data_IF_858043829577
#
_entry.id   IF_858043829577
#
_cell.length_a   1.000
_cell.length_b   1.000
_cell.length_c   1.000
_cell.angle_alpha   90.00
_cell.angle_beta   90.00
_cell.angle_gamma   90.00
#
_symmetry.space_group_name_H-M   'P 1'
#
loop_
_entity.id
_entity.type
_entity.pdbx_description
1 polymer ?
#
# COMPACT_ATOMS: atom_id res chain seq x y z
N UNK A 1 6.52 -16.86 -18.07
CA UNK A 1 7.90 -16.45 -17.45
C UNK A 1 8.11 -17.00 -15.96
N UNK A 2 8.75 -17.48 -15.56
CA UNK A 2 8.87 -17.77 -14.31
C UNK A 2 9.04 -17.24 -13.07
N UNK A 3 7.55 -17.72 -12.65
CA UNK A 3 7.06 -17.33 -11.15
C UNK A 3 8.26 -16.86 -10.19
N UNK A 4 9.69 -17.48 -10.12
CA UNK A 4 10.76 -16.86 -8.97
C UNK A 4 10.90 -15.68 -9.76
N UNK A 5 11.41 -14.83 -10.38
CA UNK A 5 11.51 -13.64 -11.30
C UNK A 5 11.26 -12.59 -10.47
N UNK A 6 9.94 -12.65 -10.51
CA UNK A 6 9.56 -11.17 -9.94
C UNK A 6 9.59 -11.11 -8.05
N UNK A 7 9.42 -12.32 -7.53
CA UNK A 7 10.29 -12.06 -6.20
C UNK A 7 11.87 -12.03 -5.45
N UNK A 8 12.69 -12.42 -7.01
CA UNK A 8 13.92 -12.69 -6.93
C UNK A 8 14.38 -11.01 -7.76
N UNK A 9 13.60 -10.20 -8.11
CA UNK A 9 13.49 -8.81 -8.62
C UNK A 9 13.51 -7.57 -7.55
N UNK A 10 12.88 -8.26 -6.64
CA UNK A 10 12.29 -7.73 -5.37
C UNK A 10 13.54 -7.65 -4.82
N UNK A 11 14.53 -8.57 -4.82
CA UNK A 11 15.48 -8.97 -3.43
C UNK A 11 16.30 -7.74 -3.52
N UNK A 12 17.00 -6.84 -4.21
CA UNK A 12 17.55 -5.52 -4.10
C UNK A 12 17.62 -4.81 -2.95
N UNK A 13 16.04 -4.89 -2.87
CA UNK A 13 15.33 -3.58 -1.71
C UNK A 13 15.11 -4.41 -0.69
N UNK A 14 14.88 -5.76 -0.81
CA UNK A 14 14.86 -6.55 0.69
C UNK A 14 16.14 -6.63 1.32
N UNK A 15 16.91 -6.99 1.36
CA UNK A 15 18.37 -7.76 1.71
C UNK A 15 18.61 -7.26 2.69
N UNK A 16 18.60 -5.56 3.03
CA UNK A 16 19.05 -4.99 4.24
C UNK A 16 18.47 -4.29 5.13
N UNK A 17 16.99 -5.37 5.11
CA UNK A 17 16.35 -4.43 6.31
C UNK A 17 14.95 -5.60 6.79
N UNK A 18 14.25 -5.17 7.62
CA UNK A 18 13.03 -5.55 8.39
C UNK A 18 12.03 -6.76 7.44
N UNK A 19 11.78 -6.14 6.13
CA UNK A 19 11.05 -7.02 4.63
C UNK A 19 11.93 -8.15 4.34
N UNK A 20 13.29 -8.07 4.19
CA UNK A 20 14.43 -9.16 4.05
C UNK A 20 14.42 -9.68 4.88
N UNK A 21 14.14 -9.82 5.85
CA UNK A 21 14.60 -10.83 6.85
C UNK A 21 13.02 -11.46 7.09
N UNK A 22 11.79 -10.53 7.34
CA UNK A 22 10.70 -11.28 6.84
C UNK A 22 10.36 -12.24 5.66
N UNK A 23 11.07 -12.08 4.23
CA UNK A 23 11.17 -12.81 2.77
C UNK A 23 11.75 -13.95 3.07
N UNK A 24 12.97 -13.47 3.58
CA UNK A 24 14.11 -14.68 4.15
C UNK A 24 13.59 -16.05 4.45
N UNK A 25 12.94 -15.40 5.33
CA UNK A 25 12.11 -16.79 6.45
C UNK A 25 11.35 -17.70 5.36
N UNK A 26 10.31 -16.74 4.83
CA UNK A 26 9.03 -17.43 4.04
C UNK A 26 9.67 -17.80 2.79
N UNK A 27 10.68 -17.29 1.76
CA UNK A 27 11.58 -17.88 0.70
C UNK A 27 12.09 -19.23 1.15
N UNK A 28 12.71 -19.25 1.89
CA UNK A 28 13.32 -20.92 2.43
C UNK A 28 12.31 -21.83 2.67
N UNK A 29 10.89 -21.97 3.19
CA UNK A 29 10.05 -22.57 2.88
C UNK A 29 9.48 -23.00 1.93
N UNK A 30 9.35 -21.65 0.70
CA UNK A 30 8.75 -22.15 -0.36
C UNK A 30 9.89 -22.84 -1.25
N UNK A 31 11.19 -22.90 -1.06
CA UNK A 31 12.15 -23.49 -1.23
C UNK A 31 12.56 -24.99 -1.19
N UNK A 32 12.03 -25.32 -0.02
CA UNK A 32 12.12 -27.09 0.45
C UNK A 32 11.33 -27.93 -0.25
N UNK A 33 10.07 -27.57 -1.49
CA UNK A 33 9.82 -28.23 -2.56
C UNK A 33 10.74 -28.65 -3.85
N UNK A 34 11.92 -28.16 -3.71
CA UNK A 34 12.42 -28.49 -5.24
C UNK A 34 13.78 -27.56 -5.17
N UNK A 35 14.43 -27.04 -4.64
CA UNK A 35 16.02 -26.25 -5.15
C UNK A 35 17.11 -26.02 -4.11
N UNK A 36 18.10 -25.95 -5.00
CA UNK A 36 19.78 -26.56 -4.24
C UNK A 36 20.13 -25.40 -3.14
N UNK A 37 19.25 -24.64 -2.83
CA UNK A 37 19.80 -23.54 -1.62
C UNK A 37 19.20 -23.93 -0.24
N UNK A 38 19.74 -24.48 0.71
CA UNK A 38 19.47 -24.99 1.97
C UNK A 38 19.32 -23.95 3.07
N UNK A 39 20.27 -22.76 2.56
CA UNK A 39 20.74 -21.83 3.62
C UNK A 39 20.31 -20.00 2.99
N UNK A 40 19.06 -19.47 3.95
CA UNK A 40 19.56 -17.50 3.41
C UNK A 40 20.44 -16.63 3.48
N UNK A 41 21.97 -17.48 4.18
CA UNK A 41 23.06 -16.62 3.94
C UNK A 41 23.71 -17.22 2.68
N UNK A 42 23.55 -18.57 2.42
CA UNK A 42 24.18 -18.89 1.24
C UNK A 42 23.32 -18.52 -0.09
N UNK A 43 22.48 -17.67 0.10
CA UNK A 43 21.24 -17.21 -1.54
C UNK A 43 22.10 -15.68 -1.53
N UNK A 44 22.20 -15.19 -0.02
CA UNK A 44 22.70 -13.79 -0.16
C UNK A 44 24.20 -13.23 -0.30
N UNK A 45 25.01 -14.69 -0.38
CA UNK A 45 26.59 -14.33 -1.21
C UNK A 45 25.96 -14.19 -2.27
N UNK A 46 25.44 -14.88 -3.00
CA UNK A 46 25.34 -15.22 -4.29
C UNK A 46 24.88 -13.72 -5.28
N UNK A 47 24.24 -13.10 -4.49
CA UNK A 47 24.02 -11.73 -4.51
C UNK A 47 25.19 -10.84 -5.60
N UNK A 48 24.94 -10.11 -6.54
CA UNK A 48 25.87 -9.40 -7.07
C UNK A 48 25.96 -8.05 -6.07
N UNK A 49 27.28 -7.87 -5.77
CA UNK A 49 27.09 -6.62 -4.91
C UNK A 49 26.85 -5.27 -5.41
N UNK A 50 26.38 -4.87 -6.88
CA UNK A 50 26.18 -3.62 -7.68
C UNK A 50 24.86 -4.01 -7.26
N UNK A 51 23.94 -4.20 -6.24
CA UNK A 51 22.54 -4.39 -6.02
C UNK A 51 22.40 -3.79 -4.63
N UNK A 52 24.01 -3.85 -3.98
CA UNK A 52 23.60 -2.73 -2.48
C UNK A 52 23.84 -0.87 -2.50
N UNK A 53 23.79 -0.69 -3.89
CA UNK A 53 23.60 0.47 -3.68
C UNK A 53 22.54 1.60 -3.24
N UNK A 54 22.95 2.36 -2.15
CA UNK A 54 22.35 2.99 -0.86
C UNK A 54 21.21 4.27 -2.21
N UNK A 55 21.32 4.17 -3.15
CA UNK A 55 20.62 5.44 -4.13
C UNK A 55 19.85 4.22 -4.67
N UNK A 56 19.43 2.95 -4.59
CA UNK A 56 18.34 2.48 -5.65
C UNK A 56 17.19 2.64 -5.35
N UNK A 57 16.36 3.47 -6.17
CA UNK A 57 14.96 3.48 -6.36
C UNK A 57 14.45 2.70 -6.31
N UNK A 58 13.24 2.49 -5.49
CA UNK A 58 12.57 1.06 -5.05
C UNK A 58 12.09 0.42 -6.79
N UNK A 59 12.01 -0.89 -7.37
CA UNK A 59 11.55 -1.07 -8.06
C UNK A 59 10.46 -1.81 -8.30
N UNK A 60 9.72 -1.64 -9.83
CA UNK A 60 8.00 -2.43 -9.19
C UNK A 60 8.02 -3.98 -8.55
N UNK A 61 9.03 -4.58 -8.50
CA UNK A 61 8.88 -5.89 -7.87
C UNK A 61 9.23 -4.90 -6.40
N UNK A 62 10.03 -4.51 -6.06
CA UNK A 62 10.25 -4.34 -3.98
C UNK A 62 8.42 -3.63 -4.06
N UNK A 63 7.73 -3.01 -4.28
CA UNK A 63 6.60 -2.23 -4.16
C UNK A 63 5.45 -3.18 -4.35
N UNK A 64 5.72 -4.33 -5.25
CA UNK A 64 4.45 -5.53 -4.83
C UNK A 64 4.50 -5.96 -3.67
N UNK A 65 6.00 -6.61 -3.15
CA UNK A 65 6.46 -7.45 -2.24
C UNK A 65 5.88 -6.24 -0.81
N UNK A 66 6.61 -5.50 -0.88
CA UNK A 66 5.74 -4.14 0.62
C UNK A 66 4.27 -4.45 0.26
N UNK A 67 3.77 -4.14 -0.59
CA UNK A 67 2.06 -4.09 -0.57
C UNK A 67 1.80 -5.39 0.38
N UNK A 68 2.08 -6.63 0.01
CA UNK A 68 1.88 -7.92 0.35
C UNK A 68 2.14 -8.27 1.95
N UNK A 69 3.41 -7.36 2.34
CA UNK A 69 4.00 -7.71 3.42
C UNK A 69 2.52 -6.24 4.41
N UNK A 70 2.59 -5.23 4.23
CA UNK A 70 1.51 -3.89 4.75
C UNK A 70 0.30 -4.51 5.07
N UNK A 71 -0.42 -5.63 3.74
CA UNK A 71 -1.88 -6.00 3.62
C UNK A 71 -1.29 -7.88 4.99
N UNK A 72 -0.48 -7.91 4.85
CA UNK A 72 0.00 -9.23 6.18
C UNK A 72 -0.73 -8.35 7.69
N UNK A 73 0.36 -6.68 7.96
CA UNK A 73 0.08 -6.20 8.91
C UNK A 73 -1.16 -6.13 9.31
N UNK A 74 -2.15 -5.15 8.35
CA UNK A 74 -3.38 -5.07 7.92
C UNK A 74 -4.31 -5.81 8.33
N UNK A 75 -3.98 -7.11 7.75
CA UNK A 75 -5.31 -8.67 8.26
C UNK A 75 -5.13 -8.84 9.64
N UNK A 76 -3.53 -8.88 10.17
CA UNK A 76 -3.46 -9.39 11.75
C UNK A 76 -4.09 -8.00 12.62
N UNK A 77 -4.06 -6.95 12.54
CA UNK A 77 -4.52 -6.12 13.08
C UNK A 77 -5.69 -6.10 14.47
N UNK A 78 -6.56 -6.95 13.76
CA UNK A 78 -7.86 -7.38 14.63
C UNK A 78 -7.23 -8.76 15.48
N UNK A 79 -5.83 -9.44 14.98
CA UNK A 79 -6.05 -10.77 15.64
C UNK A 79 -6.49 -11.69 14.73
N UNK A 80 -7.35 -11.50 14.31
CA UNK A 80 -8.21 -12.47 13.36
C UNK A 80 -7.69 -12.71 11.90
N UNK A 81 -7.39 -14.26 10.96
CA UNK A 81 -7.67 -13.69 9.68
C UNK A 81 -9.14 -14.42 9.25
N UNK A 82 -9.84 -13.39 8.63
CA UNK A 82 -11.09 -14.16 7.64
C UNK A 82 -10.88 -14.82 6.61
N UNK A 83 -11.08 -15.87 6.11
CA UNK A 83 -11.36 -16.06 4.93
C UNK A 83 -12.20 -15.02 4.16
N UNK A 84 -13.11 -14.76 4.52
CA UNK A 84 -13.83 -13.08 3.64
C UNK A 84 -12.67 -12.34 3.23
N UNK A 85 -11.52 -11.82 4.17
CA UNK A 85 -10.71 -10.67 3.88
C UNK A 85 -9.72 -11.40 2.76
N UNK A 86 -9.35 -12.37 2.77
CA UNK A 86 -8.20 -13.37 1.98
C UNK A 86 -9.23 -13.49 0.64
N UNK A 87 -10.70 -13.75 0.68
CA UNK A 87 -11.30 -13.87 -0.75
C UNK A 87 -11.68 -12.30 -1.36
N UNK A 88 -11.76 -11.43 -0.35
CA UNK A 88 -11.75 -9.75 -1.34
C UNK A 88 -10.58 -9.50 -1.71
N UNK A 89 -8.93 -9.81 -0.84
CA UNK A 89 -8.06 -9.91 -1.59
C UNK A 89 -7.59 -10.37 -2.43
N UNK A 90 -7.98 -11.58 -3.02
CA UNK A 90 -8.03 -12.24 -4.22
C UNK A 90 -8.18 -11.42 -5.37
N UNK A 91 -9.29 -11.32 -5.86
CA UNK A 91 -9.15 -10.52 -7.17
C UNK A 91 -8.41 -9.24 -7.36
N UNK A 92 -7.90 -8.47 -6.46
CA UNK A 92 -7.34 -7.12 -6.15
C UNK A 92 -5.83 -7.71 -6.70
N UNK A 93 -5.45 -8.91 -5.89
CA UNK A 93 -4.24 -9.67 -6.66
C UNK A 93 -4.01 -10.18 -8.01
N UNK A 94 -5.35 -10.89 -8.45
CA UNK A 94 -5.17 -11.42 -9.24
C UNK A 94 -4.89 -10.00 -10.59
N UNK A 95 -5.87 -9.56 -10.31
CA UNK A 95 -6.02 -7.71 -11.22
C UNK A 95 -4.55 -7.13 -11.28
N UNK A 96 -3.98 -7.25 -10.26
CA UNK A 96 -2.94 -6.59 -10.25
C UNK A 96 -1.18 -7.35 -10.38
N UNK A 97 -1.60 -8.56 -10.34
CA UNK A 97 -0.19 -9.30 -10.21
C UNK A 97 -0.67 -10.51 -11.21
N UNK A 98 -1.96 -10.39 -12.07
CA UNK A 98 -1.97 -11.60 -12.89
C UNK A 98 -2.52 -13.08 -11.91
N UNK A 99 -2.65 -14.39 -12.78
CA UNK A 99 -3.04 -15.26 -11.99
C UNK A 99 -1.85 -15.43 -11.29
N UNK A 100 -0.94 -16.28 -12.07
CA UNK A 100 0.35 -16.57 -11.31
C UNK A 100 0.62 -16.07 -10.49
N UNK A 101 1.10 -14.57 -10.33
CA UNK A 101 1.43 -14.10 -9.52
C UNK A 101 0.59 -13.39 -8.50
N UNK A 102 -0.70 -14.16 -8.29
CA UNK A 102 -1.98 -13.89 -7.19
C UNK A 102 -1.61 -15.05 -6.37
N UNK A 103 -1.24 -16.30 -6.72
CA UNK A 103 -0.72 -17.73 -6.73
C UNK A 103 0.38 -17.57 -5.44
N UNK A 104 1.09 -16.60 -6.04
CA UNK A 104 2.57 -16.37 -5.29
C UNK A 104 2.37 -15.35 -4.24
N UNK A 105 1.26 -14.34 -4.61
CA UNK A 105 1.45 -13.18 -3.66
C UNK A 105 0.78 -14.14 -1.97
N UNK A 106 -0.51 -14.97 -2.51
CA UNK A 106 -1.19 -15.54 -1.28
C UNK A 106 -0.61 -16.64 -0.69
N UNK A 107 0.62 -16.94 -1.25
CA UNK A 107 1.23 -18.50 -0.48
C UNK A 107 2.46 -17.09 0.43
N UNK A 108 2.90 -16.15 0.00
CA UNK A 108 3.79 -15.47 0.89
C UNK A 108 2.51 -14.54 2.16
N UNK A 109 1.97 -14.13 1.35
CA UNK A 109 0.63 -13.62 2.53
C UNK A 109 0.42 -14.86 3.54
N UNK A 110 0.11 -15.60 3.38
CA UNK A 110 -0.06 -17.09 3.97
C UNK A 110 1.23 -17.07 5.11
N UNK A 111 2.10 -16.97 4.62
CA UNK A 111 3.63 -17.32 5.55
C UNK A 111 4.16 -16.00 6.36
N UNK A 112 3.58 -14.60 6.01
CA UNK A 112 3.58 -13.48 6.72
C UNK A 112 2.61 -13.66 7.52
N UNK A 113 1.46 -13.70 7.52
CA UNK A 113 0.43 -14.06 8.91
C UNK A 113 0.99 -14.91 9.93
N UNK A 114 2.15 -16.04 9.66
CA UNK A 114 2.41 -16.50 10.90
C UNK A 114 3.44 -15.67 11.51
N UNK A 115 3.78 -14.69 10.95
CA UNK A 115 5.08 -13.90 11.52
C UNK A 115 4.72 -13.02 12.42
N UNK A 116 5.40 -12.57 13.29
CA UNK A 116 5.68 -11.26 14.08
C UNK A 116 5.76 -10.22 12.96
N UNK A 117 5.48 -9.04 12.78
CA UNK A 117 5.61 -8.44 11.54
C UNK A 117 5.67 -7.38 12.26
N UNK A 118 6.61 -6.30 12.56
CA UNK A 118 6.79 -5.06 13.05
C UNK A 118 6.35 -3.55 12.19
N UNK A 119 4.83 -3.30 12.32
CA UNK A 119 4.70 -2.66 10.98
C UNK A 119 5.45 -1.20 11.11
N UNK A 120 5.88 -0.57 11.99
CA UNK A 120 6.70 0.65 12.34
C UNK A 120 8.23 0.03 11.17
N UNK A 121 8.61 -0.75 11.77
CA UNK A 121 9.88 -0.80 11.19
C UNK A 121 9.75 -1.27 9.17
N UNK A 122 8.80 -1.92 9.19
CA UNK A 122 8.39 -1.92 7.96
C UNK A 122 8.31 -0.74 6.53
N UNK A 123 7.22 0.17 7.48
CA UNK A 123 6.86 1.31 6.81
C UNK A 123 7.95 2.27 7.10
N UNK A 124 8.97 2.14 7.96
CA UNK A 124 10.22 3.44 7.95
C UNK A 124 11.15 2.84 6.85
N UNK A 125 11.14 1.29 6.22
CA UNK A 125 12.16 0.61 5.23
C UNK A 125 11.18 0.99 4.21
N UNK A 126 9.91 1.38 3.70
CA UNK A 126 9.49 1.88 2.73
C UNK A 126 10.03 2.95 2.71
N UNK A 127 9.99 4.42 3.35
CA UNK A 127 9.96 5.29 3.41
C UNK A 127 11.38 5.67 2.97
N UNK A 128 12.29 4.29 2.89
CA UNK A 128 13.94 5.58 2.39
C UNK A 128 13.81 5.20 1.18
N UNK A 129 13.00 3.90 0.76
CA UNK A 129 13.26 3.67 -1.09
C UNK A 129 12.41 4.46 -1.88
N UNK A 130 10.90 4.52 -1.29
CA UNK A 130 9.53 4.78 -2.01
C UNK A 130 9.58 6.10 -1.88
N UNK A 131 9.23 7.20 -3.38
CA UNK A 131 9.09 8.32 -2.95
C UNK A 131 7.02 9.00 -2.52
N UNK A 132 7.00 10.30 -1.84
CA UNK A 132 6.04 10.29 -1.34
C UNK A 132 4.41 10.20 -1.96
N UNK A 133 4.83 10.48 -3.28
CA UNK A 133 3.40 9.56 -4.16
C UNK A 133 2.91 8.50 -3.88
N UNK A 134 4.01 7.62 -4.26
CA UNK A 134 3.61 5.92 -4.25
C UNK A 134 3.66 5.84 -3.10
N UNK A 135 4.05 6.38 -1.73
CA UNK A 135 3.44 5.84 -0.39
C UNK A 135 2.31 6.10 0.03
N UNK A 136 1.64 7.20 -0.18
CA UNK A 136 -0.19 7.79 -0.50
C UNK A 136 -0.68 6.75 -1.12
N UNK A 137 -0.51 6.23 -2.13
CA UNK A 137 -0.75 5.49 -2.71
C UNK A 137 -0.91 3.53 -2.20
N UNK A 138 -0.18 3.66 -1.12
CA UNK A 138 0.33 2.43 -0.75
C UNK A 138 -0.67 2.46 0.99
N UNK A 139 -0.72 3.59 0.95
CA UNK A 139 -1.81 4.08 2.36
C UNK A 139 -3.16 3.86 1.70
N UNK A 140 -3.45 4.54 0.60
CA UNK A 140 -4.78 4.54 -0.18
C UNK A 140 -5.35 3.26 -0.36
N UNK A 141 -4.22 2.11 -0.93
CA UNK A 141 -4.56 0.68 -1.00
C UNK A 141 -4.94 0.17 0.25
N UNK A 142 -4.39 0.22 1.30
CA UNK A 142 -4.48 -0.39 2.61
C UNK A 142 -5.94 0.00 2.95
N UNK A 143 -6.42 0.94 2.88
CA UNK A 143 -7.96 1.69 3.18
C UNK A 143 -9.10 1.32 2.21
N UNK A 144 -8.34 0.88 1.72
CA UNK A 144 -9.55 0.26 0.20
C UNK A 144 -9.89 -1.47 0.83
N UNK A 145 -8.60 -1.92 1.27
CA UNK A 145 -8.55 -3.50 1.41
C UNK A 145 -9.39 -3.22 2.86
N UNK A 146 -9.04 -2.18 4.01
CA UNK A 146 -10.18 -2.32 5.32
C UNK A 146 -11.47 -1.84 5.10
N UNK A 147 -11.91 -1.41 4.15
CA UNK A 147 -13.37 -1.29 3.51
C UNK A 147 -13.97 -2.65 3.23
N UNK A 148 -12.92 -3.22 2.61
CA UNK A 148 -13.63 -4.02 1.35
C UNK A 148 -14.86 -5.40 1.87
N UNK A 149 -14.77 -5.47 2.92
CA UNK A 149 -16.14 -6.26 3.68
C UNK A 149 -16.83 -5.51 4.61
N UNK A 150 -17.05 -4.23 4.31
CA UNK A 150 -17.97 -3.30 4.25
C UNK A 150 -17.41 -1.73 5.16
N UNK A 151 -17.13 -2.29 6.66
CA UNK A 151 -17.13 -1.72 7.42
C UNK A 151 -15.43 -1.08 7.89
N UNK A 152 -14.71 -0.11 8.46
CA UNK A 152 -13.17 -0.09 8.29
C UNK A 152 -13.12 -0.36 10.10
N UNK A 153 -12.28 -1.02 10.35
CA UNK A 153 -12.70 -1.29 11.16
C UNK A 153 -12.16 -0.72 12.56
N UNK A 154 -12.00 -0.37 13.83
CA UNK A 154 -10.98 0.66 14.32
C UNK A 154 -9.66 0.27 14.10
N UNK A 155 -9.02 -0.91 15.00
CA UNK A 155 -7.68 -1.64 14.69
C UNK A 155 -7.41 -1.82 13.84
N UNK A 156 -7.80 -1.80 12.18
CA UNK A 156 -7.43 -1.86 11.21
C UNK A 156 -6.87 -0.14 10.83
N UNK A 157 -7.85 0.74 10.89
CA UNK A 157 -7.43 2.16 11.08
C UNK A 157 -6.10 2.24 11.91
N UNK A 158 -6.21 2.01 13.21
CA UNK A 158 -4.97 2.25 14.00
C UNK A 158 -3.72 1.57 13.14
N UNK A 159 -3.85 0.30 12.82
CA UNK A 159 -2.81 -0.30 12.30
C UNK A 159 -2.33 0.93 11.19
N UNK A 160 -3.42 0.95 10.14
CA UNK A 160 -2.58 1.63 9.07
C UNK A 160 -2.28 3.41 9.01
N UNK A 161 -2.72 4.07 10.08
CA UNK A 161 -2.39 5.47 10.75
C UNK A 161 -1.16 4.84 11.41
N UNK A 162 -0.20 3.85 12.36
CA UNK A 162 0.79 3.90 12.65
C UNK A 162 1.70 3.78 11.16
N UNK A 163 1.33 3.14 10.01
CA UNK A 163 1.91 2.58 8.92
C UNK A 163 2.05 3.89 8.18
N UNK A 164 1.11 4.53 8.33
CA UNK A 164 1.21 5.88 7.78
C UNK A 164 2.27 7.05 8.02
N UNK A 165 2.33 7.22 9.44
CA UNK A 165 2.89 8.20 10.36
C UNK A 165 4.48 7.78 10.04
N UNK A 166 5.00 6.42 9.38
CA UNK A 166 5.85 5.78 9.70
C UNK A 166 6.36 6.26 8.04
N UNK A 167 5.89 6.06 7.36
CA UNK A 167 6.05 6.27 6.07
C UNK A 167 6.02 7.88 5.71
N UNK A 168 6.09 8.57 7.13
CA UNK A 168 6.27 10.10 6.98
C UNK A 168 5.09 10.54 5.77
N UNK A 169 3.57 9.88 5.86
CA UNK A 169 2.97 11.02 5.55
C UNK A 169 2.12 11.75 6.89
N UNK A 170 1.89 12.97 6.35
CA UNK A 170 1.40 13.89 7.32
C UNK A 170 0.04 13.70 7.60
N UNK A 171 -0.40 14.05 8.28
CA UNK A 171 -1.97 14.07 9.37
C UNK A 171 -2.73 14.57 8.51
N UNK A 172 -2.54 15.31 7.88
CA UNK A 172 -3.67 15.96 6.61
C UNK A 172 -3.91 15.39 5.03
N UNK A 173 -2.85 14.85 4.86
CA UNK A 173 -2.88 13.53 3.94
C UNK A 173 -3.95 12.71 4.50
N UNK A 174 -3.51 12.05 5.33
CA UNK A 174 -3.83 10.74 6.21
C UNK A 174 -5.48 10.84 6.48
N UNK A 175 -5.66 12.27 7.15
CA UNK A 175 -7.13 12.54 7.34
C UNK A 175 -8.34 12.36 6.24
N UNK A 176 -7.36 13.47 5.18
CA UNK A 176 -8.22 13.34 3.67
C UNK A 176 -8.00 11.63 3.23
N UNK A 177 -7.59 11.07 3.25
CA UNK A 177 -7.39 9.96 2.47
C UNK A 177 -9.07 9.25 3.14
N UNK A 178 -8.61 8.76 4.57
CA UNK A 178 -9.47 8.11 5.70
C UNK A 178 -10.90 8.82 5.72
N UNK A 179 -11.16 10.18 5.21
CA UNK A 179 -12.33 10.65 4.80
C UNK A 179 -12.63 9.99 3.68
N UNK A 180 -12.26 9.88 2.65
CA UNK A 180 -13.09 8.99 1.30
C UNK A 180 -13.42 7.92 1.29
N UNK A 181 -13.32 7.16 3.15
CA UNK A 181 -13.81 5.87 2.93
C UNK A 181 -14.91 6.27 4.10
N UNK A 182 -14.89 7.07 4.76
CA UNK A 182 -15.74 7.51 6.11
C UNK A 182 -16.83 8.57 5.24
N UNK A 183 -17.11 8.52 4.60
CA UNK A 183 -18.61 9.28 3.34
C UNK A 183 -19.62 8.89 4.16
N UNK A 184 -20.39 7.83 4.76
CA UNK A 184 -21.48 8.02 5.24
C UNK A 184 -21.09 7.70 6.96
N UNK A 185 -20.47 7.70 7.77
CA UNK A 185 -20.55 8.49 8.60
C UNK A 185 -20.09 9.73 9.24
N UNK A 186 -19.35 10.47 8.67
CA UNK A 186 -19.03 12.31 8.44
C UNK A 186 -19.70 13.23 7.94
N UNK A 187 -20.58 14.00 8.04
CA UNK A 187 -21.27 14.66 6.95
C UNK A 187 -20.05 15.70 6.45
N UNK A 188 -19.12 16.02 7.08
CA UNK A 188 -17.82 16.74 6.25
C UNK A 188 -17.05 16.23 5.49
N UNK A 189 -17.27 14.82 5.99
CA UNK A 189 -15.88 14.25 4.41
C UNK A 189 -15.78 14.31 3.36
N UNK A 190 -16.45 15.62 2.59
CA UNK A 190 -16.36 16.05 1.51
C UNK A 190 -15.23 17.12 1.82
N UNK A 191 -15.23 18.09 2.72
CA UNK A 191 -14.27 18.98 3.40
C UNK A 191 -13.04 18.44 3.71
N UNK A 192 -13.72 17.44 4.38
CA UNK A 192 -11.81 16.64 5.13
C UNK A 192 -11.18 16.18 4.23
N UNK A 193 -11.60 15.70 2.85
CA UNK A 193 -10.99 14.57 1.64
C UNK A 193 -10.32 16.17 1.00
N UNK A 194 -10.95 17.43 1.12
CA UNK A 194 -9.70 18.74 0.30
C UNK A 194 -9.47 19.14 1.24
N UNK A 195 -9.07 18.83 2.61
CA UNK A 195 -7.97 19.69 3.23
C UNK A 195 -8.22 21.24 3.62
N UNK A 196 -9.53 21.29 4.02
CA UNK A 196 -10.28 22.54 3.94
C UNK A 196 -11.37 22.40 5.26
N UNK A 197 -11.63 23.13 6.09
CA UNK A 197 -13.11 23.57 7.11
C UNK A 197 -14.63 23.57 6.24
N UNK A 198 -15.50 23.25 6.85
CA UNK A 198 -16.43 23.25 6.12
C UNK A 198 -16.99 24.98 5.93
N UNK A 199 -16.67 26.04 6.49
CA UNK A 199 -16.62 27.40 6.85
C UNK A 199 -15.92 28.09 5.39
N UNK A 200 -15.09 27.09 4.60
CA UNK A 200 -14.40 27.77 3.49
C UNK A 200 -14.73 28.55 2.49
N UNK A 201 -14.47 29.80 1.87
CA UNK A 201 -15.45 30.25 0.78
C UNK A 201 -15.28 29.01 -0.44
N UNK A 202 -16.23 29.88 -1.35
CA UNK A 202 -16.19 28.54 -2.70
C UNK A 202 -14.93 29.15 -3.45
N UNK A 203 -14.66 29.68 -3.40
CA UNK A 203 -12.95 29.99 -4.04
C UNK A 203 -12.01 29.34 -3.73
N UNK A 204 -12.21 29.04 -2.03
CA UNK A 204 -11.42 28.49 -0.98
C UNK A 204 -11.08 26.88 -1.59
N UNK A 205 -12.80 26.44 -1.79
CA UNK A 205 -13.01 25.14 -2.46
C UNK A 205 -12.69 24.50 -3.76
N UNK A 206 -12.71 25.69 -4.36
CA UNK A 206 -11.94 25.80 -6.34
C UNK A 206 -10.33 25.25 -5.75
N UNK A 207 -10.11 26.30 -4.96
CA UNK A 207 -8.17 26.06 -4.92
C UNK A 207 -8.17 25.14 -4.31
N UNK A 208 -8.24 24.43 -3.42
CA UNK A 208 -8.41 23.40 -2.66
C UNK A 208 -8.61 21.98 -3.68
N UNK A 209 -9.45 21.97 -4.37
CA UNK A 209 -9.60 20.95 -5.36
C UNK A 209 -8.66 21.08 -6.39
N UNK A 210 -8.07 22.33 -6.92
CA UNK A 210 -7.43 21.94 -7.84
C UNK A 210 -5.70 21.87 -7.19
N UNK A 211 -5.50 22.04 -5.82
CA UNK A 211 -4.12 21.69 -4.89
C UNK A 211 -4.22 19.96 -4.95
N UNK A 212 -5.55 19.61 -4.91
CA UNK A 212 -5.71 18.12 -4.43
C UNK A 212 -5.76 17.46 -5.96
N UNK A 213 -6.28 17.67 -6.96
CA UNK A 213 -6.41 17.20 -7.82
C UNK A 213 -4.40 16.75 -8.68
N UNK A 214 -4.07 18.34 -8.52
CA UNK A 214 -2.68 18.32 -8.88
C UNK A 214 -1.76 17.26 -7.64
N UNK A 215 -1.88 17.43 -6.70
CA UNK A 215 -1.61 15.76 -5.75
C UNK A 215 -1.61 14.49 -6.15
N UNK A 216 -2.87 14.72 -5.95
CA UNK A 216 -3.26 12.98 -6.89
C UNK A 216 -3.02 12.67 -8.07
N UNK A 217 -2.51 13.24 -9.00
CA UNK A 217 -2.47 13.10 -10.32
C UNK A 217 -2.08 11.89 -10.84
N UNK A 218 -2.67 10.69 -11.70
CA UNK A 218 -2.17 9.45 -11.51
C UNK A 218 -0.71 9.92 -12.27
N UNK A 219 -0.34 10.96 -13.35
CA UNK A 219 1.08 10.88 -13.73
C UNK A 219 1.91 11.04 -12.70
N UNK A 220 2.37 11.18 -11.66
CA UNK A 220 2.87 11.51 -10.52
C UNK A 220 3.37 10.05 -9.76
N UNK A 221 2.62 8.78 -10.37
CA UNK A 221 3.05 7.87 -10.16
C UNK A 221 3.28 6.73 -11.45
N UNK A 222 3.16 7.64 -12.45
CA UNK A 222 3.38 6.81 -14.16
C UNK A 222 4.79 5.70 -14.03
N UNK A 223 5.39 5.81 -13.08
CA UNK A 223 6.69 4.75 -13.17
C UNK A 223 6.48 3.84 -11.92
N UNK A 224 5.39 3.78 -11.18
CA UNK A 224 5.39 2.81 -9.88
C UNK A 224 4.90 1.79 -10.58
N UNK A 225 4.46 1.35 -11.88
CA UNK A 225 3.68 0.28 -12.45
C UNK A 225 2.58 0.41 -12.48
N UNK A 226 1.49 -0.41 -13.69
CA UNK A 226 0.86 -0.37 -13.87
C UNK A 226 -0.99 -0.17 -12.54
N UNK A 227 -0.54 -1.18 -11.05
CA UNK A 227 -1.32 -0.95 -10.31
C UNK A 227 -0.92 0.40 -9.41
N UNK A 228 -0.19 0.52 -9.44
CA UNK A 228 -0.04 2.35 -8.29
C UNK A 228 -0.98 3.28 -9.61
N UNK A 229 -0.59 3.47 -10.32
CA UNK A 229 -1.39 3.79 -11.81
C UNK A 229 -3.06 4.09 -11.13
N UNK A 230 -3.25 2.45 -11.21
CA UNK A 230 -5.14 2.37 -11.39
C UNK A 230 -5.58 3.17 -10.10
N UNK A 231 -4.61 2.53 -8.59
CA UNK A 231 -5.19 3.20 -7.43
C UNK A 231 -5.16 4.78 -7.46
N UNK A 232 -4.50 5.21 -7.99
CA UNK A 232 -4.29 6.65 -8.23
C UNK A 232 -5.29 7.23 -9.07
N UNK A 233 -5.59 6.62 -10.25
CA UNK A 233 -6.96 6.84 -10.85
C UNK A 233 -7.96 6.66 -9.66
N UNK A 234 -8.50 5.93 -9.43
CA UNK A 234 -9.29 5.55 -8.20
C UNK A 234 -9.14 6.39 -7.41
N UNK A 235 -8.45 7.01 -6.21
CA UNK A 235 -8.57 8.01 -6.03
C UNK A 235 -8.56 9.19 -6.54
N UNK A 236 -8.08 9.99 -7.60
CA UNK A 236 -8.40 10.99 -8.18
C UNK A 236 -10.06 10.98 -8.69
N UNK A 237 -10.47 10.02 -9.09
CA UNK A 237 -12.06 9.88 -9.03
C UNK A 237 -12.92 10.32 -7.49
N UNK A 238 -12.41 9.93 -6.47
CA UNK A 238 -13.08 9.80 -5.00
C UNK A 238 -13.05 11.98 -4.41
N UNK A 239 -11.54 11.89 -5.33
CA UNK A 239 -11.38 13.45 -4.90
C UNK A 239 -12.16 14.59 -5.86
N UNK A 240 -12.63 13.89 -7.55
CA UNK A 240 -13.50 14.83 -7.64
C UNK A 240 -15.40 14.73 -7.57
N UNK A 241 -15.19 13.64 -6.74
CA UNK A 241 -16.85 13.26 -6.26
C UNK A 241 -17.09 14.23 -4.55
N UNK A 242 -15.55 14.25 -4.05
CA UNK A 242 -15.77 15.44 -2.35
C UNK A 242 -16.37 16.46 -3.05
N UNK A 243 -15.32 16.74 -4.13
CA UNK A 243 -15.52 18.43 -5.31
C UNK A 243 -17.04 18.75 -5.66
N UNK A 244 -17.71 17.28 -6.30
CA UNK A 244 -19.17 17.92 -6.98
C UNK A 244 -20.25 17.81 -5.40
N UNK A 245 -19.96 16.66 -4.73
CA UNK A 245 -20.91 16.97 -3.65
C UNK A 245 -20.69 17.83 -2.75
N UNK A 246 -19.58 19.18 -2.81
CA UNK A 246 -19.79 20.45 -2.15
C UNK A 246 -20.08 20.96 -2.92
N UNK A 247 -19.90 21.30 -4.24
CA UNK A 247 -20.41 21.99 -5.36
C UNK A 247 -22.22 21.79 -5.36
N UNK A 248 -22.72 20.88 -5.14
CA UNK A 248 -23.83 20.47 -5.37
C UNK A 248 -24.92 21.15 -4.00
N UNK A 249 -24.22 20.75 -2.57
CA UNK A 249 -24.62 21.23 -1.50
C UNK A 249 -24.57 22.45 -1.39
N UNK A 250 -23.86 23.50 -1.96
CA UNK A 250 -23.75 24.82 -2.03
C UNK A 250 -24.66 25.98 -3.18
N UNK A 251 -24.91 25.08 -4.38
CA UNK A 251 -25.41 25.40 -5.51
C UNK A 251 -23.92 26.17 -6.27
N UNK A 252 -22.93 26.03 -5.91
CA UNK A 252 -21.96 26.74 -6.75
C UNK A 252 -22.14 26.34 -8.53
#
# INVERSE_FOLDING_TARGET
>A
MSAGKWILGGLGFVLGGPIGALIGVGIASLFESGSQYTNPEEYAQDIPRSSRSRNARATQGDIRVSIIVLLACVIKADGRVLKSEIAFIKPFLVRNFGEEGAKQALQLLKQLLEQDINPAQVAQQIRQYVNYSVRLELVHLLLEVAKADGEVVEAETQVIEQIAIHMGISTADYQSLLALYRQHKDANWAYTALEIEPSASDEEVKKAYRRMAMKYHPDKVANAGEQIRQQATEKFRKINEAYEHIKKARGM
#
